data_IF_997491487890
#
_entry.id   IF_997491487890
#
_cell.length_a   1.000
_cell.length_b   1.000
_cell.length_c   1.000
_cell.angle_alpha   90.00
_cell.angle_beta   90.00
_cell.angle_gamma   90.00
#
_symmetry.space_group_name_H-M   'P 1'
#
loop_
_entity.id
_entity.type
_entity.pdbx_description
1 polymer ?
#
# COMPACT_ATOMS: atom_id res chain seq x y z
N UNK A 1 -13.86 45.02 2.22
CA UNK A 1 -13.64 43.45 2.02
C UNK A 1 -12.83 43.00 2.47
N UNK A 2 -13.02 41.39 3.56
CA UNK A 2 -12.00 40.44 3.58
C UNK A 2 -12.47 39.47 3.11
N UNK A 3 -11.49 39.00 2.52
CA UNK A 3 -10.86 37.98 1.46
C UNK A 3 -10.20 37.11 2.32
N UNK A 4 -10.83 36.45 3.16
CA UNK A 4 -10.14 35.06 4.12
C UNK A 4 -9.12 34.26 2.78
N UNK A 5 -8.04 34.74 3.54
CA UNK A 5 -6.91 33.33 3.12
C UNK A 5 -7.24 32.40 3.87
N UNK A 6 -7.72 31.44 3.20
CA UNK A 6 -8.01 30.27 3.65
C UNK A 6 -6.70 29.48 3.42
N UNK A 7 -5.47 29.87 3.82
CA UNK A 7 -4.27 29.45 3.28
C UNK A 7 -3.14 29.40 4.21
N UNK A 8 -3.50 28.70 5.17
CA UNK A 8 -2.31 28.72 5.88
C UNK A 8 -2.69 27.22 7.44
N UNK A 9 -2.16 25.96 7.30
CA UNK A 9 -2.52 25.02 8.59
C UNK A 9 -3.19 23.79 7.97
N UNK A 10 -2.40 23.46 6.42
CA UNK A 10 -1.74 21.77 6.46
C UNK A 10 -0.50 21.56 7.16
N UNK A 11 -0.44 20.68 8.46
CA UNK A 11 0.04 20.35 9.12
C UNK A 11 1.29 19.62 8.26
N UNK A 12 2.48 19.90 8.47
CA UNK A 12 3.66 19.40 7.71
C UNK A 12 3.46 17.56 8.14
N UNK A 13 2.78 17.01 7.03
CA UNK A 13 2.46 15.30 7.03
C UNK A 13 3.88 14.75 7.68
N UNK A 14 5.03 15.40 7.38
CA UNK A 14 6.06 14.50 8.01
C UNK A 14 6.79 13.83 7.29
N UNK A 15 7.88 12.38 7.93
CA UNK A 15 8.32 11.88 7.38
C UNK A 15 7.45 10.48 6.97
N UNK A 16 7.41 10.39 5.33
CA UNK A 16 6.84 9.35 5.01
C UNK A 16 6.64 8.23 5.29
N UNK A 17 5.55 7.29 5.24
CA UNK A 17 4.89 6.29 6.29
C UNK A 17 4.04 5.21 5.33
N UNK A 18 4.96 4.14 5.12
CA UNK A 18 4.43 3.57 4.02
C UNK A 18 3.93 2.27 4.61
N UNK A 19 3.22 1.96 4.22
CA UNK A 19 2.43 0.73 5.21
C UNK A 19 1.88 -0.76 3.67
N UNK A 20 2.06 -1.87 3.63
CA UNK A 20 1.78 -2.88 2.80
C UNK A 20 0.94 -3.78 4.01
N UNK A 21 -0.27 -3.82 3.31
CA UNK A 21 -1.43 -4.25 4.15
C UNK A 21 -1.58 -5.49 3.15
N UNK A 22 -1.36 -6.76 4.28
CA UNK A 22 -1.60 -8.28 3.37
C UNK A 22 -2.76 -8.54 3.56
N UNK A 23 -3.28 -9.04 2.33
CA UNK A 23 -4.77 -9.71 2.21
C UNK A 23 -5.41 -10.81 1.81
N UNK A 24 -6.25 -11.47 2.34
CA UNK A 24 -6.84 -12.57 2.22
C UNK A 24 -7.25 -13.10 0.96
N UNK A 25 -7.28 -13.93 0.51
CA UNK A 25 -8.15 -14.47 -0.91
C UNK A 25 -9.12 -14.04 -1.22
N UNK A 26 -10.18 -13.48 0.11
CA UNK A 26 -11.25 -12.80 -0.14
C UNK A 26 -11.43 -11.17 0.01
N UNK A 27 -10.20 -10.37 0.36
CA UNK A 27 -9.71 -9.10 0.46
C UNK A 27 -10.08 -8.81 1.92
N UNK A 28 -10.31 -9.96 2.65
CA UNK A 28 -9.94 -9.49 4.41
C UNK A 28 -8.28 -9.21 4.67
N UNK A 29 -8.64 -7.97 5.74
CA UNK A 29 -6.76 -7.83 6.34
C UNK A 29 -6.46 -8.95 7.06
N UNK A 30 -5.24 -9.81 6.74
CA UNK A 30 -4.42 -10.47 7.30
C UNK A 30 -3.42 -9.91 8.32
N UNK A 31 -2.63 -8.48 7.68
CA UNK A 31 -1.72 -8.40 8.79
C UNK A 31 -1.10 -6.98 7.72
N UNK A 32 -0.39 -5.88 8.40
CA UNK A 32 -0.14 -4.59 7.93
C UNK A 32 1.65 -4.65 8.60
N UNK A 33 2.63 -4.43 7.85
CA UNK A 33 3.83 -4.24 7.89
C UNK A 33 4.01 -2.81 7.03
N UNK A 34 5.45 -1.85 8.09
CA UNK A 34 5.83 -1.05 7.92
C UNK A 34 6.50 -1.39 6.38
N UNK A 35 7.42 -0.12 5.95
CA UNK A 35 7.72 -0.28 4.74
C UNK A 35 8.87 0.44 4.52
N UNK A 36 10.03 0.77 5.45
CA UNK A 36 11.10 1.72 5.16
C UNK A 36 11.75 1.97 2.91
N UNK A 37 11.13 2.80 3.16
CA UNK A 37 11.65 3.47 1.82
C UNK A 37 11.38 4.98 1.59
N UNK A 38 12.29 5.47 0.88
CA UNK A 38 12.75 7.19 1.02
C UNK A 38 11.84 7.54 -0.36
N UNK A 39 10.85 7.19 -1.92
CA UNK A 39 9.94 7.82 -2.05
C UNK A 39 8.67 6.72 -2.40
N UNK A 40 8.09 6.85 -3.21
CA UNK A 40 6.83 5.76 -3.71
C UNK A 40 7.49 4.69 -4.57
N UNK A 41 7.95 5.20 -5.33
CA UNK A 41 8.89 4.26 -6.53
C UNK A 41 9.46 3.07 -5.79
N UNK A 42 10.90 3.04 -5.08
CA UNK A 42 11.30 2.60 -3.77
C UNK A 42 10.04 1.41 -2.84
N UNK A 43 9.03 2.08 -2.29
CA UNK A 43 8.34 1.06 -1.92
C UNK A 43 7.54 0.47 -2.72
N UNK A 44 7.19 0.64 -4.12
CA UNK A 44 6.26 -0.06 -4.65
C UNK A 44 7.52 -1.28 -5.27
N UNK A 45 8.43 -1.24 -5.62
CA UNK A 45 9.75 -1.93 -5.86
C UNK A 45 10.10 -3.01 -4.33
N UNK A 46 9.76 -2.94 -3.57
CA UNK A 46 9.95 -3.45 -2.16
C UNK A 46 8.30 -3.99 -1.86
N UNK A 47 7.38 -3.06 -1.93
CA UNK A 47 6.25 -3.96 -1.94
C UNK A 47 5.78 -5.17 -2.95
N UNK A 48 5.83 -5.01 -4.52
CA UNK A 48 6.04 -5.94 -5.47
C UNK A 48 6.75 -7.44 -4.88
N UNK A 49 8.26 -7.25 -4.48
CA UNK A 49 8.72 -8.58 -3.66
C UNK A 49 7.90 -9.31 -2.94
N UNK A 50 6.96 -8.46 -1.59
CA UNK A 50 6.05 -9.13 -0.74
C UNK A 50 5.11 -9.91 -1.21
N UNK A 51 4.25 -9.60 -2.56
CA UNK A 51 3.25 -10.22 -2.58
C UNK A 51 4.11 -11.68 -3.38
N UNK A 52 3.04 -12.64 -2.48
CA UNK A 52 3.60 -14.28 -2.56
C UNK A 52 2.15 -15.09 -2.50
N UNK A 53 1.30 -15.69 -1.24
CA UNK A 53 0.22 -16.27 -1.75
C UNK A 53 -1.02 -15.41 -1.15
N UNK A 54 -0.13 -13.94 -0.64
CA UNK A 54 -1.25 -12.68 -0.14
C UNK A 54 -1.02 -12.01 -1.23
N UNK A 55 -2.38 -10.77 -1.53
CA UNK A 55 -2.36 -9.79 -1.97
C UNK A 55 -1.71 -9.10 -1.29
N UNK A 56 -1.76 -7.53 -1.72
CA UNK A 56 -0.59 -6.79 -0.65
C UNK A 56 -1.09 -5.06 -1.41
N UNK A 57 -1.84 -4.49 -0.13
CA UNK A 57 -2.24 -3.05 -0.79
C UNK A 57 -0.50 -1.90 -0.22
N UNK A 58 -0.50 -1.35 -1.22
CA UNK A 58 0.28 -0.36 -0.94
C UNK A 58 -0.14 1.22 -0.07
N UNK A 59 0.30 1.55 0.65
CA UNK A 59 -0.28 2.73 1.25
C UNK A 59 0.61 3.86 1.71
N UNK A 60 0.18 4.80 1.64
CA UNK A 60 1.49 5.97 2.26
C UNK A 60 0.26 6.74 3.00
N UNK A 61 0.55 6.60 4.01
CA UNK A 61 -0.43 7.27 5.19
C UNK A 61 -2.39 6.95 4.97
N UNK A 62 -3.15 8.00 4.20
CA UNK A 62 -3.94 7.68 3.59
C UNK A 62 -4.25 7.98 1.87
N UNK A 63 -2.65 7.89 1.52
CA UNK A 63 -3.26 7.58 0.26
C UNK A 63 -3.02 6.18 -0.51
N UNK A 64 -3.53 5.96 -1.15
CA UNK A 64 -3.54 4.68 -1.96
C UNK A 64 -2.30 4.59 -3.07
N UNK A 65 -1.43 3.81 -2.93
CA UNK A 65 -0.40 3.83 -4.01
C UNK A 65 -0.36 2.86 -4.93
N UNK A 66 -0.86 1.25 -5.25
CA UNK A 66 -0.53 0.81 -5.63
C UNK A 66 -1.10 -0.71 -4.85
N UNK A 67 -2.33 -1.92 -5.88
CA UNK A 67 -2.37 -3.09 -5.36
C UNK A 67 -1.30 -4.36 -6.05
N UNK A 68 -0.94 -5.43 -5.45
CA UNK A 68 -0.51 -6.61 -5.93
C UNK A 68 -1.10 -7.41 -5.66
N UNK A 69 -1.79 -7.96 -6.72
CA UNK A 69 -2.64 -9.60 -6.41
C UNK A 69 -1.78 -10.41 -5.92
N UNK A 70 -2.21 -11.22 -5.31
CA UNK A 70 -1.63 -12.95 -5.22
C UNK A 70 -1.03 -13.55 -5.85
N UNK A 71 0.49 -13.84 -6.12
CA UNK A 71 0.59 -15.08 -7.14
C UNK A 71 0.05 -16.10 -6.95
N UNK A 72 -0.93 -16.27 -7.18
CA UNK A 72 -2.13 -17.48 -7.60
C UNK A 72 -1.05 -18.30 -8.06
N UNK A 73 -0.57 -19.36 -7.76
CA UNK A 73 0.24 -20.65 -8.05
C UNK A 73 -0.45 -21.28 -8.95
N UNK A 74 -1.30 -20.58 -10.35
CA UNK A 74 -1.73 -21.68 -11.34
C UNK A 74 -0.87 -22.95 -10.55
N UNK A 75 -1.31 -23.76 -10.11
CA UNK A 75 -0.81 -25.14 -10.11
C UNK A 75 -1.43 -25.90 -11.57
N UNK A 76 -0.70 -26.03 -12.50
CA UNK A 76 -1.26 -26.85 -13.93
C UNK A 76 -1.85 -28.19 -13.79
N UNK A 77 -3.33 -28.23 -13.42
CA UNK A 77 -3.75 -29.36 -13.20
C UNK A 77 -4.67 -29.61 -11.96
N UNK A 78 -4.77 -28.36 -11.06
CA UNK A 78 -6.16 -28.42 -9.97
C UNK A 78 -7.54 -28.24 -10.41
N UNK A 79 -8.05 -29.76 -10.78
CA UNK A 79 -9.38 -29.54 -11.43
C UNK A 79 -9.87 -29.39 -9.74
N UNK A 80 -11.20 -28.83 -10.19
CA UNK A 80 -12.47 -28.36 -9.40
C UNK A 80 -13.23 -29.82 -9.09
#
# INVERSE_FOLDING_TARGET
MLTALIGAFAPDPGPLAYRAIRLTSSGGVEGVEHIDARDDAEAIALTSRMANAYGVDLWERGRFLDSFPSLSVRVPGAIA
#
